data_IF_949529925683
#
_entry.id   IF_949529925683
#
_cell.length_a   1.000
_cell.length_b   1.000
_cell.length_c   1.000
_cell.angle_alpha   90.00
_cell.angle_beta   90.00
_cell.angle_gamma   90.00
#
_symmetry.space_group_name_H-M   'P 1'
#
loop_
_entity.id
_entity.type
_entity.pdbx_description
1 polymer ?
#
# COMPACT_ATOMS: atom_id res chain seq x y z
N UNK A 1 -26.86 -19.31 -19.87
CA UNK A 1 -25.42 -19.22 -19.01
C UNK A 1 -24.39 -18.83 -19.66
N UNK A 2 -23.69 -17.58 -19.31
CA UNK A 2 -22.48 -17.25 -19.77
C UNK A 2 -21.30 -18.11 -18.62
N UNK A 3 -20.67 -18.69 -19.55
CA UNK A 3 -19.08 -18.89 -18.41
C UNK A 3 -18.33 -17.77 -18.31
N UNK A 4 -18.69 -17.35 -17.45
CA UNK A 4 -17.62 -15.91 -17.06
C UNK A 4 -16.16 -16.77 -16.93
N UNK A 5 -15.44 -16.60 -17.81
CA UNK A 5 -13.89 -17.06 -17.95
C UNK A 5 -13.26 -16.17 -17.08
N UNK A 6 -12.92 -16.38 -15.79
CA UNK A 6 -12.66 -15.58 -14.88
C UNK A 6 -10.93 -15.20 -15.04
N UNK A 7 -10.57 -13.84 -15.21
CA UNK A 7 -9.29 -13.96 -15.78
C UNK A 7 -8.23 -14.63 -14.74
N UNK A 8 -7.23 -15.30 -15.64
CA UNK A 8 -6.18 -16.03 -14.95
C UNK A 8 -5.53 -15.45 -13.96
N UNK A 9 -4.90 -15.16 -12.62
CA UNK A 9 -4.04 -14.56 -12.12
C UNK A 9 -2.73 -15.04 -12.84
N UNK A 10 -1.82 -13.57 -13.21
CA UNK A 10 -0.84 -13.97 -13.60
C UNK A 10 0.46 -12.72 -12.78
N UNK A 11 1.28 -13.51 -12.89
CA UNK A 11 2.53 -12.93 -11.84
C UNK A 11 3.95 -12.81 -12.61
N UNK A 12 4.36 -11.75 -12.41
CA UNK A 12 6.14 -12.16 -13.57
C UNK A 12 7.00 -13.02 -12.80
N UNK A 13 7.60 -13.86 -14.00
CA UNK A 13 8.36 -15.24 -13.71
C UNK A 13 9.47 -15.16 -12.62
N UNK A 14 9.92 -13.75 -12.88
CA UNK A 14 10.92 -13.49 -12.10
C UNK A 14 10.62 -13.48 -10.20
N UNK A 15 9.14 -13.41 -9.44
CA UNK A 15 8.92 -13.66 -8.43
C UNK A 15 8.57 -15.02 -7.99
N UNK A 16 9.10 -16.03 -8.77
CA UNK A 16 9.30 -17.30 -8.59
C UNK A 16 10.50 -17.72 -8.04
N UNK A 17 10.41 -18.88 -7.30
CA UNK A 17 12.37 -19.72 -7.03
C UNK A 17 12.04 -19.56 -5.37
N UNK A 18 13.17 -19.71 -5.49
CA UNK A 18 13.74 -19.51 -3.40
C UNK A 18 13.63 -18.11 -3.52
N UNK A 19 13.90 -17.80 -2.00
CA UNK A 19 14.97 -16.25 -1.67
C UNK A 19 15.59 -15.62 -2.23
N UNK A 20 16.96 -16.54 -2.46
CA UNK A 20 18.10 -15.71 -3.29
C UNK A 20 17.93 -15.94 -4.49
N UNK A 21 16.98 -16.81 -5.40
CA UNK A 21 16.68 -16.59 -6.84
C UNK A 21 16.16 -15.18 -6.91
N UNK A 22 14.82 -15.04 -6.25
CA UNK A 22 13.85 -14.06 -6.33
C UNK A 22 14.62 -13.23 -6.20
N UNK A 23 15.47 -12.41 -5.18
CA UNK A 23 16.07 -11.63 -5.00
C UNK A 23 16.99 -11.04 -6.08
N UNK A 24 18.25 -12.08 -6.40
CA UNK A 24 18.60 -11.96 -7.53
C UNK A 24 18.00 -11.60 -9.25
N UNK A 25 16.78 -12.14 -9.25
CA UNK A 25 15.80 -12.00 -10.42
C UNK A 25 15.44 -10.72 -10.63
N UNK A 26 14.91 -10.27 -9.09
CA UNK A 26 14.01 -9.06 -9.21
C UNK A 26 15.18 -7.69 -9.27
N UNK A 27 16.09 -8.12 -8.63
CA UNK A 27 17.42 -6.62 -8.95
C UNK A 27 17.62 -6.56 -10.10
N UNK A 28 17.83 -8.05 -11.33
CA UNK A 28 17.71 -7.59 -11.93
C UNK A 28 16.81 -6.79 -12.95
N UNK A 29 15.95 -7.03 -12.91
CA UNK A 29 14.44 -6.50 -13.72
C UNK A 29 14.53 -5.25 -13.25
N UNK A 30 14.97 -4.73 -12.46
CA UNK A 30 15.00 -3.22 -11.85
C UNK A 30 16.13 -2.04 -12.28
N UNK A 31 17.23 -3.03 -12.60
CA UNK A 31 18.08 -2.44 -12.94
C UNK A 31 17.93 -2.30 -14.79
N UNK A 32 17.31 -3.69 -15.62
CA UNK A 32 16.53 -2.89 -16.78
C UNK A 32 15.53 -2.18 -16.72
N UNK A 33 14.69 -2.01 -16.13
CA UNK A 33 13.87 -0.85 -16.19
C UNK A 33 14.38 0.20 -16.01
N UNK A 34 15.03 0.37 -15.02
CA UNK A 34 15.86 1.52 -14.53
C UNK A 34 17.10 2.03 -16.08
N UNK A 35 17.79 1.13 -16.40
CA UNK A 35 18.34 1.42 -17.73
C UNK A 35 17.29 2.33 -18.72
N UNK A 36 15.98 1.25 -18.89
CA UNK A 36 15.37 1.49 -19.94
C UNK A 36 14.48 2.74 -19.77
N UNK A 37 14.07 3.00 -18.79
CA UNK A 37 13.82 4.95 -18.05
C UNK A 37 14.55 5.67 -18.30
N UNK A 38 15.60 5.35 -18.42
CA UNK A 38 16.65 6.29 -18.68
C UNK A 38 16.65 6.73 -20.01
N UNK A 39 16.13 5.87 -21.06
CA UNK A 39 16.87 5.95 -21.98
C UNK A 39 15.28 6.68 -23.00
N UNK A 40 14.24 5.83 -22.61
CA UNK A 40 12.95 5.78 -23.05
C UNK A 40 11.91 6.89 -22.14
N UNK A 41 12.15 6.77 -21.18
CA UNK A 41 11.67 7.37 -19.94
C UNK A 41 10.18 6.96 -19.68
N UNK A 42 10.03 5.35 -20.01
CA UNK A 42 9.05 4.85 -19.78
C UNK A 42 9.46 3.60 -18.79
N UNK A 43 8.55 2.66 -18.34
CA UNK A 43 8.89 1.47 -17.25
C UNK A 43 8.46 0.48 -18.26
N UNK A 44 9.36 -0.56 -18.20
CA UNK A 44 8.87 -1.89 -19.62
C UNK A 44 7.80 -2.49 -18.78
N UNK A 45 7.07 -3.47 -19.63
CA UNK A 45 6.46 -4.45 -19.23
C UNK A 45 7.26 -6.01 -18.41
N UNK A 46 6.98 -6.62 -17.38
CA UNK A 46 7.68 -7.89 -17.33
C UNK A 46 7.96 -8.84 -18.48
N UNK A 47 9.47 -9.14 -18.61
CA UNK A 47 9.32 -9.94 -19.76
C UNK A 47 8.62 -11.27 -19.88
N UNK A 48 8.19 -11.61 -19.27
CA UNK A 48 7.07 -13.33 -18.57
C UNK A 48 6.82 -13.10 -17.46
N UNK A 49 5.41 -13.27 -18.04
CA UNK A 49 3.90 -13.19 -17.06
C UNK A 49 3.95 -14.83 -17.12
N UNK A 50 3.53 -15.34 -16.26
CA UNK A 50 3.43 -17.09 -15.97
C UNK A 50 1.96 -16.71 -14.54
N UNK A 51 1.23 -17.93 -15.39
CA UNK A 51 -0.24 -18.13 -14.42
C UNK A 51 0.50 -19.03 -13.07
N UNK A 52 -0.49 -18.20 -12.35
CA UNK A 52 -0.74 -18.50 -10.80
C UNK A 52 -1.81 -19.65 -10.79
N UNK A 53 -1.72 -21.03 -10.11
CA UNK A 53 -2.77 -21.92 -10.35
C UNK A 53 -3.94 -21.38 -9.00
N UNK A 54 -5.04 -21.89 -9.08
CA UNK A 54 -6.02 -21.08 -8.44
C UNK A 54 -5.66 -22.26 -7.09
N UNK A 55 -5.88 -21.17 -5.67
CA UNK A 55 -5.32 -21.58 -4.24
C UNK A 55 -3.92 -21.31 -4.20
N UNK A 56 -3.05 -21.42 -4.95
CA UNK A 56 -1.87 -21.32 -5.00
C UNK A 56 -1.31 -20.18 -3.83
N UNK A 57 -0.65 -20.02 -3.13
CA UNK A 57 -0.06 -19.20 -1.85
C UNK A 57 0.81 -18.15 -2.36
N UNK A 58 1.07 -17.02 -1.69
CA UNK A 58 1.50 -16.00 -2.17
C UNK A 58 2.31 -14.95 -0.84
N UNK A 59 3.64 -15.03 -0.97
CA UNK A 59 4.16 -14.50 0.60
C UNK A 59 4.09 -12.49 -0.16
N UNK A 60 2.75 -12.04 0.50
CA UNK A 60 2.69 -10.75 0.45
C UNK A 60 3.66 -9.79 1.31
N UNK A 61 4.40 -10.32 2.42
CA UNK A 61 5.11 -9.49 3.44
C UNK A 61 6.21 -10.27 3.60
N UNK A 62 7.18 -9.45 3.74
CA UNK A 62 9.00 -10.29 4.32
C UNK A 62 9.05 -10.57 5.76
N UNK A 63 8.18 -10.61 6.58
CA UNK A 63 7.92 -10.73 7.84
C UNK A 63 7.19 -12.46 7.90
N UNK A 64 7.05 -12.79 7.02
CA UNK A 64 6.12 -14.03 6.90
C UNK A 64 6.77 -15.02 5.81
N UNK A 65 7.81 -14.79 5.21
CA UNK A 65 8.47 -15.62 4.38
C UNK A 65 9.92 -15.79 5.13
N UNK A 66 9.49 -16.78 6.06
CA UNK A 66 10.65 -18.01 6.73
C UNK A 66 11.04 -19.16 5.87
N UNK A 67 9.97 -19.25 4.63
CA UNK A 67 10.44 -20.39 3.98
C UNK A 67 12.09 -20.46 2.84
N UNK A 68 13.73 -19.41 3.04
CA UNK A 68 14.31 -19.44 1.98
C UNK A 68 14.19 -20.20 0.90
N UNK A 69 14.72 -21.53 1.40
CA UNK A 69 15.15 -22.65 0.42
C UNK A 69 13.84 -23.66 -0.03
N UNK A 70 12.80 -22.98 -0.26
CA UNK A 70 11.38 -23.48 -0.88
C UNK A 70 11.15 -22.36 -1.93
N UNK A 71 11.06 -23.02 -3.16
CA UNK A 71 10.08 -22.54 -4.07
C UNK A 71 8.82 -21.76 -3.72
N UNK A 72 8.44 -20.49 -3.97
CA UNK A 72 7.32 -19.65 -3.49
C UNK A 72 7.35 -18.58 -4.59
N UNK A 73 6.08 -17.94 -4.68
CA UNK A 73 5.58 -16.75 -5.05
C UNK A 73 5.85 -15.47 -3.64
N UNK A 74 6.80 -14.68 -3.96
CA UNK A 74 7.09 -13.90 -3.69
C UNK A 74 7.14 -11.83 -4.22
N UNK A 75 5.62 -11.86 -4.13
CA UNK A 75 5.22 -10.62 -4.01
C UNK A 75 5.88 -9.79 -3.39
N UNK A 76 6.53 -9.39 -2.52
CA UNK A 76 6.80 -8.41 -1.19
C UNK A 76 8.42 -7.96 -2.35
N UNK A 77 8.67 -9.13 -3.16
CA UNK A 77 10.26 -8.93 -3.68
C UNK A 77 10.05 -7.82 -4.36
N UNK A 78 9.10 -7.24 -5.20
CA UNK A 78 8.99 -6.04 -5.79
C UNK A 78 9.53 -4.77 -5.38
N UNK A 79 9.60 -4.84 -4.49
CA UNK A 79 10.86 -3.75 -3.27
C UNK A 79 11.68 -3.88 -3.91
N UNK A 80 12.64 -4.95 -4.28
CA UNK A 80 14.20 -5.05 -4.71
C UNK A 80 13.84 -4.58 -6.31
N UNK A 81 12.69 -4.89 -6.85
CA UNK A 81 12.68 -4.07 -8.04
C UNK A 81 13.11 -2.81 -7.91
N UNK A 82 12.22 -2.18 -7.20
CA UNK A 82 12.07 -0.60 -7.54
C UNK A 82 13.32 -0.29 -6.29
N UNK A 83 13.59 -0.51 -5.85
CA UNK A 83 14.98 -0.53 -4.97
C UNK A 83 16.20 0.05 -5.92
N UNK A 84 16.47 -1.76 -6.54
CA UNK A 84 17.48 -1.36 -7.74
C UNK A 84 16.65 -0.52 -9.32
N UNK A 85 15.71 -0.26 -9.18
CA UNK A 85 15.64 0.67 -10.53
C UNK A 85 15.98 2.69 -10.05
N UNK A 86 15.55 2.84 -8.57
CA UNK A 86 16.33 3.30 -8.17
C UNK A 86 17.15 3.88 -7.76
N UNK A 87 18.14 3.23 -7.72
CA UNK A 87 19.75 3.21 -7.85
C UNK A 87 20.55 3.27 -9.11
N UNK A 88 19.69 3.44 -10.33
CA UNK A 88 19.52 3.45 -11.73
C UNK A 88 19.65 4.88 -11.62
N UNK A 89 18.92 6.08 -11.86
CA UNK A 89 18.64 7.15 -11.76
C UNK A 89 19.06 8.39 -11.12
N UNK A 90 19.18 9.42 -11.54
CA UNK A 90 19.61 10.73 -10.39
C UNK A 90 18.86 10.83 -9.46
N UNK A 91 19.40 11.43 -8.18
CA UNK A 91 18.04 11.31 -7.09
C UNK A 91 17.45 12.43 -7.17
N UNK A 92 17.59 13.45 -8.05
CA UNK A 92 16.45 14.27 -8.39
C UNK A 92 15.14 13.95 -9.55
N UNK A 93 15.42 12.68 -10.11
CA UNK A 93 14.53 11.70 -10.65
C UNK A 93 14.18 10.29 -9.90
N UNK A 94 14.01 10.24 -8.74
CA UNK A 94 13.80 8.84 -7.84
C UNK A 94 12.23 9.20 -7.37
N UNK A 95 11.57 10.33 -6.94
CA UNK A 95 10.22 10.57 -6.97
C UNK A 95 9.15 10.26 -7.65
N UNK A 96 9.81 11.33 -9.17
CA UNK A 96 9.40 10.96 -10.07
C UNK A 96 9.31 9.60 -10.86
N UNK A 97 10.16 9.06 -11.19
CA UNK A 97 10.21 7.51 -11.51
C UNK A 97 9.29 6.53 -10.73
N UNK A 98 9.48 6.76 -9.39
CA UNK A 98 8.61 5.92 -8.25
C UNK A 98 7.18 6.25 -8.74
N UNK A 99 6.65 7.13 -8.99
CA UNK A 99 5.45 7.97 -9.38
C UNK A 99 5.40 6.95 -10.84
N UNK A 100 6.00 7.52 -11.79
CA UNK A 100 5.77 6.58 -13.11
C UNK A 100 5.53 4.81 -12.64
N UNK A 101 6.55 4.11 -11.96
CA UNK A 101 6.77 2.87 -11.96
C UNK A 101 5.58 2.25 -11.40
N UNK A 102 4.74 3.41 -10.06
CA UNK A 102 3.52 3.12 -9.51
C UNK A 102 2.37 2.51 -10.78
N UNK A 103 2.24 4.31 -11.46
CA UNK A 103 1.12 4.36 -12.01
C UNK A 103 0.92 3.13 -13.28
N UNK A 104 1.99 2.72 -13.90
CA UNK A 104 2.78 1.69 -14.23
C UNK A 104 1.70 0.22 -13.99
N UNK A 105 2.82 0.03 -12.51
CA UNK A 105 2.25 -1.52 -12.01
C UNK A 105 1.14 -1.39 -11.45
N UNK A 106 0.20 -0.31 -11.46
CA UNK A 106 -1.31 -0.19 -11.17
C UNK A 106 -2.28 -0.95 -12.09
N UNK A 107 -1.87 -0.69 -13.41
CA UNK A 107 -2.63 -1.42 -14.32
C UNK A 107 -2.38 -3.17 -14.53
N UNK A 108 -1.75 -3.60 -13.63
CA UNK A 108 -1.94 -5.19 -13.78
C UNK A 108 -2.71 -5.37 -12.43
N UNK A 109 -2.48 -6.87 -12.43
CA UNK A 109 -3.26 -7.70 -10.79
C UNK A 109 -2.15 -7.44 -9.89
N UNK A 110 -1.01 -8.02 -10.10
CA UNK A 110 0.27 -7.65 -9.01
C UNK A 110 0.46 -6.76 -8.60
N UNK A 111 0.79 -6.45 -9.28
CA UNK A 111 1.49 -4.56 -9.15
C UNK A 111 0.37 -3.52 -8.54
N UNK A 112 -1.13 -3.97 -9.07
CA UNK A 112 -2.27 -3.46 -7.85
C UNK A 112 -2.54 -3.93 -6.38
N UNK A 113 -1.76 -4.94 -6.33
CA UNK A 113 -1.84 -6.10 -4.89
C UNK A 113 -0.71 -5.39 -4.31
N UNK A 114 0.69 -5.69 -4.86
CA UNK A 114 1.92 -4.85 -4.33
C UNK A 114 1.99 -3.77 -3.67
N UNK A 115 1.66 -2.56 -4.46
CA UNK A 115 1.47 -1.04 -3.82
C UNK A 115 0.09 -1.05 -2.62
N UNK A 116 -0.85 -1.49 -2.98
CA UNK A 116 -1.75 -1.47 -2.07
C UNK A 116 -0.65 -1.95 -0.51
N UNK A 117 -0.36 -3.22 -0.61
CA UNK A 117 0.00 -3.93 0.61
C UNK A 117 1.17 -3.42 1.53
N UNK A 118 2.38 -2.54 0.03
CA UNK A 118 3.87 -2.54 0.37
C UNK A 118 3.49 -0.99 1.54
N UNK A 119 2.61 0.24 1.08
CA UNK A 119 2.17 1.05 1.52
C UNK A 119 3.81 2.61 1.54
N UNK A 120 4.37 1.97 0.54
CA UNK A 120 5.37 2.82 -0.15
C UNK A 120 5.55 4.00 0.02
N UNK A 121 5.50 4.96 1.18
CA UNK A 121 5.82 6.74 1.17
C UNK A 121 4.21 6.85 1.82
N UNK A 122 4.46 8.29 1.91
CA UNK A 122 3.38 9.06 2.53
C UNK A 122 2.09 8.76 1.33
N UNK A 123 1.57 8.06 2.16
CA UNK A 123 -0.11 7.38 1.75
C UNK A 123 -0.92 8.57 1.32
N UNK A 124 -1.19 9.26 0.63
CA UNK A 124 -2.41 10.53 0.49
C UNK A 124 -3.67 10.16 0.30
N UNK A 125 -4.44 10.64 0.82
CA UNK A 125 -5.68 9.94 0.18
C UNK A 125 -6.37 9.47 -1.11
N UNK A 126 -5.76 10.68 -2.04
CA UNK A 126 -6.14 10.36 -3.79
C UNK A 126 -4.72 9.01 -3.81
N UNK A 127 -3.79 9.15 -3.66
CA UNK A 127 -2.99 7.95 -3.79
C UNK A 127 -3.31 6.67 -3.00
N UNK A 128 -3.83 6.56 -1.70
CA UNK A 128 -4.55 5.35 -1.43
C UNK A 128 -5.86 5.44 -1.99
N UNK A 129 -6.65 5.83 -2.42
CA UNK A 129 -7.87 5.59 -3.58
C UNK A 129 -7.24 4.97 -4.59
N UNK A 130 -6.55 5.93 -5.79
CA UNK A 130 -5.95 4.98 -7.00
C UNK A 130 -5.48 3.24 -6.99
N UNK A 131 -4.87 3.34 -5.78
CA UNK A 131 -4.40 1.96 -5.38
C UNK A 131 -5.54 0.97 -5.26
N UNK A 132 -6.76 1.48 -3.96
CA UNK A 132 -7.59 0.48 -3.84
C UNK A 132 -8.43 0.22 -5.55
N UNK A 133 -8.72 1.22 -6.06
CA UNK A 133 -9.27 0.80 -7.75
C UNK A 133 -8.71 0.21 -8.03
N UNK A 134 -7.74 0.37 -8.24
CA UNK A 134 -6.72 -0.45 -8.72
C UNK A 134 -6.62 -2.22 -8.17
N UNK A 135 -6.74 -2.28 -7.29
CA UNK A 135 -6.82 -4.10 -6.47
C UNK A 135 -8.68 -4.24 -6.69
N UNK A 136 -9.39 -3.22 -6.64
CA UNK A 136 -10.87 -3.18 -7.06
C UNK A 136 -10.90 -3.74 -8.35
N UNK A 137 -10.75 -3.11 -9.76
CA UNK A 137 -10.55 -3.54 -10.95
C UNK A 137 -9.94 -4.88 -10.89
N UNK A 138 -9.11 -5.28 -10.59
CA UNK A 138 -8.13 -6.86 -10.41
C UNK A 138 -8.92 -7.34 -9.62
N UNK A 139 -10.31 -7.19 -9.12
CA UNK A 139 -10.51 -7.87 -7.48
C UNK A 139 -10.69 -9.66 -7.93
N UNK A 140 -11.20 -10.17 -9.22
CA UNK A 140 -11.82 -11.44 -9.87
C UNK A 140 -10.25 -12.19 -9.84
N UNK A 141 -9.08 -11.86 -10.75
CA UNK A 141 -8.24 -12.59 -10.65
C UNK A 141 -7.39 -12.85 -9.28
N UNK A 142 -7.25 -11.73 -9.10
CA UNK A 142 -7.07 -11.42 -7.05
C UNK A 142 -7.35 -12.63 -6.07
N UNK A 143 -8.72 -12.97 -6.94
CA UNK A 143 -9.55 -13.36 -5.34
C UNK A 143 -9.16 -15.52 -5.99
N UNK A 144 -8.14 -15.74 -6.68
CA UNK A 144 -7.46 -16.77 -7.18
C UNK A 144 -6.88 -17.26 -6.23
N UNK A 145 -5.97 -16.99 -5.64
CA UNK A 145 -4.55 -16.74 -4.81
C UNK A 145 -5.22 -16.68 -2.99
N UNK A 146 -4.05 -17.53 -2.64
CA UNK A 146 -4.22 -17.27 -1.07
C UNK A 146 -2.41 -16.32 -0.68
N UNK A 147 -3.46 -15.61 0.67
CA UNK A 147 -1.63 -14.60 0.80
C UNK A 147 -1.45 -14.57 2.16
N UNK A 148 -0.23 -14.94 2.15
CA UNK A 148 0.99 -14.85 3.68
C UNK A 148 0.97 -13.04 4.05
N UNK A 149 0.43 -12.45 5.15
CA UNK A 149 0.83 -11.71 5.39
C UNK A 149 0.71 -11.09 6.50
N UNK A 150 1.85 -10.31 7.00
CA UNK A 150 2.21 -10.27 8.85
C UNK A 150 2.14 -11.02 9.74
N UNK A 151 1.16 -12.39 9.20
CA UNK A 151 0.86 -13.16 10.74
C UNK A 151 1.33 -14.58 9.75
N UNK A 152 2.53 -15.56 10.59
CA UNK A 152 3.04 -16.70 10.01
C UNK A 152 1.95 -17.51 10.31
N UNK A 153 2.01 -18.36 9.06
CA UNK A 153 1.40 -19.47 8.85
C UNK A 153 -0.03 -19.51 8.91
N UNK A 154 -0.77 -18.03 8.55
CA UNK A 154 -2.04 -17.73 8.29
C UNK A 154 -2.12 -17.25 7.32
N UNK A 155 -2.66 -18.07 5.72
CA UNK A 155 -2.94 -17.22 4.17
C UNK A 155 -4.43 -17.35 4.59
N UNK A 156 -4.41 -16.34 3.76
CA UNK A 156 -5.72 -15.13 3.88
C UNK A 156 -5.84 -15.46 2.59
N UNK A 157 -7.38 -15.72 2.49
CA UNK A 157 -8.55 -14.79 1.38
C UNK A 157 -8.19 -13.36 0.82
N UNK A 158 -8.20 -12.97 -0.51
CA UNK A 158 -8.62 -11.66 -0.89
C UNK A 158 -8.82 -11.07 0.18
N UNK A 159 -10.28 -11.18 0.34
CA UNK A 159 -11.16 -10.69 1.32
C UNK A 159 -10.70 -10.04 3.10
N UNK A 160 -10.01 -11.18 3.36
CA UNK A 160 -9.15 -11.32 4.62
C UNK A 160 -8.10 -10.49 4.61
N UNK A 161 -7.34 -10.61 3.21
CA UNK A 161 -6.00 -9.71 3.38
C UNK A 161 -6.14 -8.52 3.25
N UNK A 162 -7.47 -7.97 2.81
CA UNK A 162 -7.79 -6.42 2.34
C UNK A 162 -8.25 -6.16 3.95
N UNK A 163 -8.80 -6.88 4.80
CA UNK A 163 -9.29 -6.04 6.15
C UNK A 163 -8.06 -6.19 6.60
N UNK A 164 -7.25 -6.90 6.84
CA UNK A 164 -6.12 -6.87 7.65
C UNK A 164 -4.60 -5.91 7.11
N UNK A 165 -5.29 -5.10 5.87
CA UNK A 165 -4.29 -3.94 5.32
C UNK A 165 -4.75 -2.78 5.54
N UNK A 166 -6.54 -3.08 5.93
CA UNK A 166 -7.23 -1.59 5.23
C UNK A 166 -8.52 -1.30 6.05
N UNK A 167 -8.58 -2.03 6.98
CA UNK A 167 -9.51 -2.08 8.20
C UNK A 167 -9.78 -0.51 8.38
N UNK A 168 -8.77 0.09 8.68
CA UNK A 168 -8.79 1.91 9.34
C UNK A 168 -8.90 2.36 7.76
N UNK A 169 -8.86 1.99 6.76
CA UNK A 169 -9.37 3.13 6.01
C UNK A 169 -11.12 2.51 5.63
N UNK A 170 -11.72 1.38 5.60
CA UNK A 170 -12.93 1.06 5.79
C UNK A 170 -13.25 1.95 6.88
N UNK A 171 -12.73 1.88 8.08
CA UNK A 171 -13.68 2.12 9.16
C UNK A 171 -13.26 3.94 9.16
N UNK A 172 -12.40 4.99 8.96
CA UNK A 172 -12.54 6.07 8.89
C UNK A 172 -13.70 6.37 7.60
N UNK A 173 -13.57 5.67 6.03
CA UNK A 173 -13.72 6.56 5.14
C UNK A 173 -15.14 5.48 4.81
N UNK A 174 -15.49 4.57 5.34
CA UNK A 174 -16.81 3.96 5.00
C UNK A 174 -17.61 3.36 6.24
N UNK A 175 -17.84 4.57 7.57
CA UNK A 175 -18.13 3.87 8.71
C UNK A 175 -19.21 3.34 8.61
N UNK A 176 -20.49 2.87 7.97
CA UNK A 176 -21.54 2.52 8.00
C UNK A 176 -21.25 0.74 7.33
N UNK A 177 -21.74 0.03 8.71
CA UNK A 177 -20.88 -1.24 8.92
C UNK A 177 -21.64 -2.56 8.46
N UNK A 178 -22.42 -2.72 7.66
CA UNK A 178 -23.58 -3.76 6.89
C UNK A 178 -23.00 -3.91 5.52
N UNK A 179 -22.34 -3.36 4.90
CA UNK A 179 -21.41 -4.00 3.42
C UNK A 179 -20.37 -5.24 3.32
N UNK A 180 -20.15 -5.52 2.25
CA UNK A 180 -19.19 -6.28 2.35
C UNK A 180 -17.95 -5.39 2.22
N UNK A 181 -16.66 -6.55 2.37
CA UNK A 181 -15.49 -5.87 1.88
C UNK A 181 -15.01 -5.06 0.84
N UNK A 182 -15.39 -5.56 -0.34
CA UNK A 182 -15.19 -4.98 -1.84
C UNK A 182 -16.44 -3.71 -1.84
N UNK A 183 -17.33 -3.81 -1.36
CA UNK A 183 -18.53 -2.29 -1.58
C UNK A 183 -17.71 -1.52 -0.33
N UNK A 184 -17.26 -2.03 0.75
CA UNK A 184 -16.71 -1.24 1.50
C UNK A 184 -15.39 -0.22 1.09
N UNK A 185 -14.91 -0.96 0.36
CA UNK A 185 -13.51 -0.54 -0.44
C UNK A 185 -13.41 0.33 -1.48
N UNK A 186 -14.62 0.16 -2.29
CA UNK A 186 -14.76 1.00 -3.29
C UNK A 186 -15.21 2.18 -2.67
N UNK A 187 -16.16 1.83 -1.92
CA UNK A 187 -17.05 3.31 -0.90
C UNK A 187 -15.80 4.23 -0.37
N UNK A 188 -14.90 3.54 -0.04
CA UNK A 188 -13.53 4.68 0.87
C UNK A 188 -12.72 4.85 -0.42
N UNK A 189 -12.31 4.29 -1.42
CA UNK A 189 -11.90 4.83 -2.66
C UNK A 189 -12.27 5.76 -3.36
N UNK A 190 -13.69 6.15 -3.60
CA UNK A 190 -14.13 7.36 -3.99
C UNK A 190 -14.25 8.00 -3.07
N UNK A 191 -14.51 7.99 -1.88
CA UNK A 191 -14.90 9.08 -1.18
C UNK A 191 -13.14 9.81 -0.72
N UNK A 192 -12.18 8.88 -0.49
CA UNK A 192 -10.62 9.73 -0.73
C UNK A 192 -10.51 10.22 -2.13
N UNK A 193 -11.19 9.86 -3.47
CA UNK A 193 -10.54 10.42 -4.53
C UNK A 193 -11.48 11.98 -4.62
N UNK A 194 -12.20 11.86 -4.09
CA UNK A 194 -13.07 13.56 -4.20
C UNK A 194 -12.89 14.37 -2.63
N UNK A 195 -12.11 13.33 -1.65
CA UNK A 195 -12.24 14.32 -0.52
C UNK A 195 -11.25 15.55 -0.40
N UNK A 196 -11.90 16.43 0.37
CA UNK A 196 -11.94 17.82 0.48
C UNK A 196 -10.79 17.84 2.07
N UNK A 197 -10.04 18.88 2.27
CA UNK A 197 -9.45 19.14 3.36
C UNK A 197 -10.24 18.65 4.34
N UNK A 198 -11.50 19.12 4.48
CA UNK A 198 -12.02 19.01 5.47
C UNK A 198 -12.84 17.14 5.96
N UNK A 199 -12.80 16.95 4.45
CA UNK A 199 -12.91 15.57 4.69
C UNK A 199 -12.55 14.84 5.05
N UNK A 200 -11.04 14.94 4.65
CA UNK A 200 -9.88 14.26 5.38
C UNK A 200 -9.87 14.39 6.69
N UNK A 201 -9.73 15.51 7.68
CA UNK A 201 -10.05 16.38 8.67
C UNK A 201 -10.80 15.21 9.63
N UNK A 202 -12.31 15.18 9.26
CA UNK A 202 -12.89 14.19 9.69
C UNK A 202 -12.46 12.64 9.70
N UNK A 203 -12.22 12.04 8.72
CA UNK A 203 -11.66 10.65 8.20
C UNK A 203 -10.51 10.64 9.80
N UNK A 204 -9.35 11.44 9.41
CA UNK A 204 -8.35 11.83 10.29
C UNK A 204 -8.90 11.17 12.28
N UNK A 205 -9.97 12.18 12.06
CA UNK A 205 -10.38 12.13 13.79
C UNK A 205 -11.33 10.96 14.12
N UNK A 206 -11.84 10.03 13.30
CA UNK A 206 -12.41 8.98 13.25
C UNK A 206 -11.18 7.59 13.39
N UNK A 207 -10.21 8.35 13.12
CA UNK A 207 -8.66 7.07 13.04
C UNK A 207 -7.81 7.70 14.71
N UNK A 208 -8.09 8.58 14.82
CA UNK A 208 -7.33 9.68 15.90
C UNK A 208 -7.61 8.65 17.37
N UNK A 209 -8.21 8.18 17.79
CA UNK A 209 -8.05 7.13 19.15
C UNK A 209 -7.75 5.69 19.14
N UNK A 210 -7.63 5.46 17.67
CA UNK A 210 -6.80 3.91 17.15
C UNK A 210 -4.98 4.56 17.11
N UNK A 211 -4.91 5.31 16.76
CA UNK A 211 -3.81 5.89 16.38
C UNK A 211 -3.14 6.54 17.61
N UNK A 212 -3.80 7.20 18.69
CA UNK A 212 -3.64 7.35 20.21
C UNK A 212 -2.98 6.32 20.72
N UNK A 213 -4.11 5.19 21.04
CA UNK A 213 -3.76 3.65 21.55
C UNK A 213 -2.53 3.45 20.99
N UNK A 214 -2.09 3.90 20.50
CA UNK A 214 -0.23 3.00 19.89
C UNK A 214 0.33 4.20 19.54
N UNK A 215 -0.15 5.25 19.77
CA UNK A 215 1.44 6.35 20.23
C UNK A 215 2.08 6.08 21.50
N UNK A 216 2.77 5.35 21.91
CA UNK A 216 3.46 4.91 23.19
C UNK A 216 4.11 6.34 23.34
N UNK A 217 4.47 6.63 24.93
CA UNK A 217 5.18 7.66 25.77
C UNK A 217 5.07 8.99 24.88
N UNK A 218 3.67 9.48 24.78
CA UNK A 218 3.74 11.00 24.34
C UNK A 218 3.65 11.75 25.80
N UNK A 219 4.66 13.11 26.06
CA UNK A 219 5.05 13.57 27.18
C UNK A 219 3.85 14.42 27.37
N UNK A 220 3.11 15.05 26.28
CA UNK A 220 2.51 15.91 26.09
C UNK A 220 1.18 15.58 26.02
N UNK A 221 0.83 14.00 26.06
CA UNK A 221 -0.74 13.29 26.00
C UNK A 221 -1.77 14.26 26.42
N UNK A 222 -2.42 14.72 27.05
CA UNK A 222 -3.77 15.92 27.37
C UNK A 222 -3.53 17.16 26.50
N UNK A 223 -2.63 17.47 26.03
CA UNK A 223 -2.82 18.67 24.99
C UNK A 223 -2.72 17.69 23.53
N UNK A 224 -1.98 16.61 23.19
CA UNK A 224 -1.98 16.16 22.26
C UNK A 224 -3.11 15.29 21.65
N UNK A 225 -3.55 14.57 22.91
CA UNK A 225 -5.02 13.93 22.50
C UNK A 225 -6.22 15.04 22.33
N UNK A 226 -6.23 16.43 22.61
CA UNK A 226 -7.39 17.64 22.62
C UNK A 226 -7.98 17.63 20.94
N UNK A 227 -9.37 17.26 20.73
CA UNK A 227 -10.04 17.31 20.00
C UNK A 227 -9.28 18.88 18.86
N UNK A 228 -9.98 20.11 20.05
CA UNK A 228 -9.76 21.17 19.63
C UNK A 228 -8.17 21.40 19.20
N UNK A 229 -7.28 21.29 20.19
CA UNK A 229 -5.64 21.46 19.72
C UNK A 229 -5.57 20.29 18.42
N UNK A 230 -5.62 18.79 18.13
CA UNK A 230 -6.12 18.80 16.90
C UNK A 230 -6.50 19.22 15.28
N UNK A 231 -7.67 20.27 16.06
CA UNK A 231 -8.67 20.50 14.32
C UNK A 231 -7.50 21.78 14.12
N UNK A 232 -6.95 22.41 15.17
CA UNK A 232 -6.37 23.60 15.03
C UNK A 232 -4.97 23.14 14.03
N UNK A 233 -4.40 22.43 14.78
CA UNK A 233 -3.08 22.03 13.74
C UNK A 233 -3.12 21.45 12.55
N UNK A 234 -4.44 20.80 11.99
CA UNK A 234 -4.45 20.37 11.08
C UNK A 234 -5.33 21.13 10.44
N UNK A 235 -5.76 22.10 10.88
CA UNK A 235 -6.46 22.89 9.64
C UNK A 235 -5.04 24.00 9.16
N UNK A 236 -4.28 24.06 10.26
CA UNK A 236 -2.74 25.51 9.64
C UNK A 236 -1.92 24.40 9.35
N UNK A 237 -1.84 23.22 9.42
CA UNK A 237 -0.53 22.16 8.62
C UNK A 237 -0.55 22.31 7.70
N UNK A 238 0.96 22.75 7.02
CA UNK A 238 1.23 23.01 5.46
C UNK A 238 0.72 21.64 4.07
N UNK A 239 0.42 22.24 3.29
CA UNK A 239 -0.04 21.21 2.47
C UNK A 239 0.85 20.25 2.12
N UNK A 240 1.45 19.76 2.40
CA UNK A 240 3.02 18.71 2.13
C UNK A 240 2.79 17.56 3.56
N UNK A 241 2.62 18.04 4.39
CA UNK A 241 2.76 17.47 5.75
C UNK A 241 1.34 17.03 5.82
N UNK A 242 0.35 17.86 5.20
CA UNK A 242 -0.95 17.68 5.50
C UNK A 242 -1.59 16.22 4.14
N UNK A 243 -0.80 16.23 3.39
CA UNK A 243 -0.80 15.08 1.96
C UNK A 243 -0.58 13.92 2.50
N UNK A 244 0.10 13.65 3.30
CA UNK A 244 0.69 12.86 3.87
C UNK A 244 0.05 12.02 5.08
N UNK A 245 -0.32 12.45 5.78
CA UNK A 245 -1.98 12.12 6.91
C UNK A 245 -3.33 12.11 6.02
N UNK A 246 -3.29 12.78 5.06
CA UNK A 246 -4.97 12.57 4.14
C UNK A 246 -5.57 11.24 4.64
N UNK A 247 -4.99 10.04 4.15
CA UNK A 247 -5.68 9.41 3.93
C UNK A 247 -5.98 8.94 5.35
N UNK A 248 -5.60 9.37 6.33
CA UNK A 248 -6.09 9.00 7.69
C UNK A 248 -5.28 7.22 8.36
N UNK A 249 -4.16 7.14 7.64
CA UNK A 249 -3.46 5.45 8.11
C UNK A 249 -3.19 5.64 9.45
N UNK A 250 -3.18 4.87 10.55
CA UNK A 250 -3.09 5.08 11.27
C UNK A 250 -0.75 5.21 11.73
N UNK A 251 -0.02 4.48 11.34
CA UNK A 251 1.18 4.94 11.11
C UNK A 251 1.51 6.21 10.86
N UNK A 252 1.07 6.82 10.09
CA UNK A 252 1.26 8.30 9.42
C UNK A 252 0.23 9.71 10.91
N UNK A 253 -0.49 9.15 11.50
CA UNK A 253 -0.99 9.06 12.42
C UNK A 253 -0.27 9.35 13.95
N UNK A 254 0.38 8.11 14.37
CA UNK A 254 0.94 7.95 15.18
C UNK A 254 2.86 8.68 14.77
N UNK A 255 3.04 8.68 13.56
CA UNK A 255 3.91 9.91 13.37
C UNK A 255 3.74 11.19 14.08
N UNK A 256 2.50 11.90 13.01
CA UNK A 256 1.84 13.30 13.33
C UNK A 256 2.02 13.64 14.60
N UNK A 257 1.27 12.96 15.69
CA UNK A 257 0.97 12.91 17.01
C UNK A 257 2.49 12.80 17.80
N UNK A 258 3.18 12.11 17.43
CA UNK A 258 4.59 12.34 17.89
C UNK A 258 5.58 13.41 17.60
N UNK A 259 5.23 14.21 16.54
CA UNK A 259 5.73 15.41 15.99
C UNK A 259 5.02 16.30 16.27
N UNK A 260 3.99 16.56 17.06
CA UNK A 260 3.44 17.56 17.59
C UNK A 260 3.64 17.48 19.08
N UNK A 261 3.78 16.46 20.27
CA UNK A 261 4.37 16.19 20.72
C UNK A 261 5.69 17.08 21.50
N UNK A 262 6.78 16.46 20.43
CA UNK A 262 8.29 17.17 20.30
C UNK A 262 8.10 18.23 20.12
N UNK A 263 7.17 18.91 19.39
CA UNK A 263 6.79 20.45 19.26
C UNK A 263 6.74 21.63 20.44
N UNK A 264 5.75 20.48 21.33
CA UNK A 264 5.60 21.18 22.55
C UNK A 264 6.34 21.06 23.74
N UNK A 265 7.48 20.48 23.38
CA UNK A 265 8.64 20.07 24.09
C UNK A 265 9.82 21.21 23.92
N UNK A 266 9.64 22.10 22.72
CA UNK A 266 10.68 22.67 22.43
C UNK A 266 10.56 24.25 22.06
N UNK A 267 8.93 24.60 22.46
CA UNK A 267 8.36 25.49 23.06
C UNK A 267 8.26 25.93 24.49
#
# INVERSE_FOLDING_TARGET
MRHEQTAALQLPSFLHGTFRSVQQKARREGLRCGEQYRVEGTVPAPRQMVEVPPGEVLVAHDVVDIQHERPAWRLHMVSNVMDALLDTVDQQNTLPTRDACEAFFLETAWGALYFALAQMGPVSATRTAKRLQAVLRFWEPLQCARYLFKKVGMAHTLEELMVAAYDWAMDAWCPEGDASVHERLAMAAERMERATREDCIEAIFREMPRALAHADKLKHWKRVADPDFQRERLTTLDSWFFERVSAARPGDLIWLLTNWDHELEVQ
#
